data_IF_959285236453
#
_entry.id   IF_959285236453
#
_cell.length_a   1.000
_cell.length_b   1.000
_cell.length_c   1.000
_cell.angle_alpha   90.00
_cell.angle_beta   90.00
_cell.angle_gamma   90.00
#
_symmetry.space_group_name_H-M   'P 1'
#
loop_
_entity.id
_entity.type
_entity.pdbx_description
1 polymer ?
#
# COMPACT_ATOMS: atom_id res chain seq x y z
N UNK A 1 -65.69 64.54 -24.97
CA UNK A 1 -64.07 64.98 -26.02
C UNK A 1 -62.62 64.52 -25.23
N UNK A 2 -62.05 63.56 -25.96
CA UNK A 2 -60.32 63.85 -25.84
C UNK A 2 -60.24 62.09 -26.40
N UNK A 3 -59.76 62.78 -27.58
CA UNK A 3 -58.65 60.92 -28.29
C UNK A 3 -57.72 61.20 -27.67
N UNK A 4 -56.97 60.36 -27.45
CA UNK A 4 -55.69 59.97 -27.96
C UNK A 4 -54.89 58.60 -28.17
N UNK A 5 -55.16 57.94 -29.56
CA UNK A 5 -54.35 56.84 -29.79
C UNK A 5 -53.15 56.88 -29.40
N UNK A 6 -52.28 55.63 -28.95
CA UNK A 6 -51.21 55.09 -29.76
C UNK A 6 -51.19 53.64 -29.95
N UNK A 7 -50.40 53.19 -30.99
CA UNK A 7 -50.06 51.60 -31.22
C UNK A 7 -48.84 51.28 -30.41
N UNK A 8 -48.67 49.92 -30.56
CA UNK A 8 -47.35 49.19 -30.77
C UNK A 8 -46.58 49.44 -29.13
N UNK A 9 -46.08 47.96 -28.88
CA UNK A 9 -44.57 47.15 -28.61
C UNK A 9 -44.48 47.57 -27.04
N UNK A 10 -44.96 46.41 -26.60
CA UNK A 10 -44.10 45.41 -25.75
C UNK A 10 -44.40 43.69 -26.25
N UNK A 11 -43.50 43.62 -27.46
CA UNK A 11 -43.14 42.03 -27.51
C UNK A 11 -42.11 41.66 -26.58
N UNK A 12 -42.69 40.95 -25.32
CA UNK A 12 -41.63 40.26 -24.05
C UNK A 12 -42.00 39.89 -22.57
N UNK A 13 -42.38 39.31 -22.58
CA UNK A 13 -42.94 39.00 -20.88
C UNK A 13 -44.79 38.87 -21.23
N UNK A 14 -45.13 37.96 -20.95
CA UNK A 14 -45.12 37.10 -19.87
C UNK A 14 -46.12 35.74 -20.61
N UNK A 15 -45.00 34.33 -20.44
CA UNK A 15 -45.48 33.31 -21.47
C UNK A 15 -46.59 32.05 -20.91
N UNK A 16 -45.63 31.24 -21.83
CA UNK A 16 -45.52 29.58 -21.14
C UNK A 16 -46.87 29.01 -20.22
N UNK A 17 -48.29 29.47 -20.46
CA UNK A 17 -49.40 29.35 -20.01
C UNK A 17 -50.14 27.53 -20.43
N UNK A 18 -49.49 27.38 -21.90
CA UNK A 18 -49.70 26.41 -22.44
C UNK A 18 -48.89 24.78 -22.06
N UNK A 19 -48.61 25.09 -20.38
CA UNK A 19 -47.91 23.67 -20.04
C UNK A 19 -48.68 23.08 -18.50
N UNK A 20 -50.19 23.36 -19.23
CA UNK A 20 -50.61 22.69 -17.42
C UNK A 20 -52.13 21.96 -17.87
N UNK A 21 -52.01 20.98 -18.89
CA UNK A 21 -52.98 20.34 -19.16
C UNK A 21 -52.79 19.08 -19.38
N UNK A 22 -52.41 18.22 -18.53
CA UNK A 22 -51.56 16.73 -18.07
C UNK A 22 -52.20 15.83 -17.13
N UNK A 23 -53.30 16.56 -16.64
CA UNK A 23 -53.93 15.45 -15.66
C UNK A 23 -54.48 14.43 -16.07
N UNK A 24 -53.78 13.06 -16.18
CA UNK A 24 -54.40 11.78 -16.43
C UNK A 24 -54.04 10.45 -15.71
N UNK A 25 -54.27 9.94 -14.82
CA UNK A 25 -53.59 8.45 -14.54
C UNK A 25 -52.65 8.43 -14.04
N UNK A 26 -52.42 8.48 -13.05
CA UNK A 26 -51.39 8.11 -12.21
C UNK A 26 -51.22 7.73 -10.40
N UNK A 27 -52.26 8.27 -9.99
CA UNK A 27 -53.01 8.30 -8.54
C UNK A 27 -53.17 7.22 -8.04
N UNK A 28 -53.73 6.13 -8.22
CA UNK A 28 -54.21 4.98 -7.68
C UNK A 28 -54.10 3.59 -7.97
N UNK A 29 -52.67 3.22 -7.48
CA UNK A 29 -52.51 1.51 -7.80
C UNK A 29 -52.27 1.64 -6.25
N UNK A 30 -53.14 0.48 -5.37
CA UNK A 30 -53.19 0.07 -4.07
C UNK A 30 -52.26 -0.46 -3.59
N UNK A 31 -51.34 0.23 -2.82
CA UNK A 31 -50.30 -0.35 -1.49
C UNK A 31 -50.47 -2.00 -1.09
N UNK A 32 -50.69 -2.76 -1.89
CA UNK A 32 -50.46 -4.33 -1.51
C UNK A 32 -48.63 -4.37 -1.32
N UNK A 33 -48.09 -4.43 -0.20
CA UNK A 33 -47.21 -5.16 -0.09
C UNK A 33 -45.86 -5.61 -0.81
N UNK A 34 -44.97 -4.36 -1.08
CA UNK A 34 -43.73 -4.56 -1.33
C UNK A 34 -42.96 -4.45 0.22
N UNK A 35 -43.15 -5.61 1.25
CA UNK A 35 -42.30 -5.78 1.79
C UNK A 35 -41.88 -7.44 1.71
N UNK A 36 -41.03 -7.48 0.91
CA UNK A 36 -40.13 -9.12 0.50
C UNK A 36 -38.98 -9.13 0.03
N UNK A 37 -38.30 -8.59 1.17
CA UNK A 37 -36.43 -9.03 0.98
C UNK A 37 -36.02 -7.98 -0.06
N UNK A 38 -35.52 -7.03 0.75
CA UNK A 38 -34.25 -6.14 0.86
C UNK A 38 -33.28 -7.40 1.66
N UNK A 39 -32.86 -7.96 0.94
CA UNK A 39 -31.70 -8.84 1.30
C UNK A 39 -31.42 -9.62 -0.35
N UNK A 40 -31.12 -9.30 -1.62
CA UNK A 40 -29.97 -9.75 -2.20
C UNK A 40 -28.40 -9.16 -1.21
N UNK A 41 -28.28 -9.51 0.05
CA UNK A 41 -27.55 -9.81 0.27
C UNK A 41 -26.84 -11.38 -0.66
N UNK A 42 -26.07 -11.09 -1.48
CA UNK A 42 -25.43 -12.36 -2.21
C UNK A 42 -24.47 -13.12 -1.25
N UNK A 43 -25.14 -13.62 -0.28
CA UNK A 43 -24.16 -14.55 0.29
C UNK A 43 -23.33 -15.52 -0.60
N UNK A 44 -21.99 -14.73 -0.69
CA UNK A 44 -21.06 -15.74 -1.26
C UNK A 44 -21.05 -16.74 -1.09
N UNK A 45 -20.78 -18.03 -1.62
CA UNK A 45 -21.28 -19.28 -1.43
C UNK A 45 -19.76 -19.58 -0.08
N UNK A 46 -19.85 -20.48 0.92
CA UNK A 46 -18.79 -20.16 2.20
C UNK A 46 -17.88 -21.39 1.25
N UNK A 47 -17.75 -22.09 0.32
CA UNK A 47 -16.67 -22.38 -0.34
C UNK A 47 -15.14 -21.25 -1.12
N UNK A 48 -15.98 -20.19 -1.25
CA UNK A 48 -15.48 -18.96 -2.00
C UNK A 48 -14.74 -18.10 -0.81
N UNK A 49 -15.35 -18.12 0.43
CA UNK A 49 -14.83 -17.47 1.23
C UNK A 49 -13.63 -18.33 1.77
N UNK A 50 -13.04 -19.37 1.82
CA UNK A 50 -12.36 -19.88 2.41
C UNK A 50 -10.93 -19.99 1.68
N UNK A 51 -10.84 -19.84 0.36
CA UNK A 51 -10.16 -19.61 -0.71
C UNK A 51 -9.81 -18.12 -0.70
N UNK A 52 -10.66 -17.19 -0.14
CA UNK A 52 -10.69 -15.60 -0.65
C UNK A 52 -9.47 -15.14 0.64
N UNK A 53 -10.20 -16.04 1.88
CA UNK A 53 -9.31 -16.09 3.35
C UNK A 53 -8.02 -16.74 3.60
N UNK A 54 -7.71 -17.43 2.77
CA UNK A 54 -6.46 -18.29 2.62
C UNK A 54 -5.67 -17.72 1.58
N UNK A 55 -5.92 -16.96 0.42
CA UNK A 55 -5.14 -16.38 -0.19
C UNK A 55 -4.90 -14.85 0.01
N UNK A 56 -5.55 -14.22 1.03
CA UNK A 56 -5.24 -12.78 1.69
C UNK A 56 -4.18 -13.30 2.76
N UNK A 57 -4.33 -14.26 3.86
CA UNK A 57 -3.36 -14.88 4.79
C UNK A 57 -2.02 -15.35 4.05
N UNK A 58 -2.00 -15.96 2.60
CA UNK A 58 -0.96 -15.93 2.21
C UNK A 58 -0.15 -14.87 1.93
N UNK A 59 -0.54 -13.84 1.23
CA UNK A 59 -0.51 -12.50 0.68
C UNK A 59 0.54 -11.58 1.89
N UNK A 60 -0.47 -11.82 3.03
CA UNK A 60 0.12 -10.89 3.64
C UNK A 60 1.22 -11.73 5.15
N UNK A 61 1.32 -12.80 4.70
CA UNK A 61 2.70 -13.56 5.00
C UNK A 61 3.94 -13.25 3.95
N UNK A 62 3.46 -13.48 2.61
CA UNK A 62 4.37 -12.62 1.30
C UNK A 62 4.58 -11.43 1.88
N UNK A 63 4.20 -10.39 1.71
CA UNK A 63 4.42 -9.21 2.04
C UNK A 63 5.49 -8.87 3.43
N UNK A 64 5.01 -9.75 4.60
CA UNK A 64 5.91 -9.61 5.45
C UNK A 64 7.09 -10.49 5.62
N UNK A 65 7.15 -11.40 4.95
CA UNK A 65 8.73 -11.51 4.38
C UNK A 65 9.72 -10.83 3.58
N UNK A 66 8.81 -9.80 2.80
CA UNK A 66 9.63 -9.05 1.58
C UNK A 66 10.15 -8.29 2.53
N UNK A 67 9.57 -7.51 3.27
CA UNK A 67 10.19 -6.36 4.01
C UNK A 67 12.02 -6.63 4.75
N UNK A 68 12.82 -5.96 4.30
CA UNK A 68 14.35 -6.41 4.92
C UNK A 68 14.56 -6.56 6.14
N UNK A 69 14.22 -7.13 6.52
CA UNK A 69 14.95 -6.91 8.30
C UNK A 69 16.51 -6.14 8.28
N UNK A 70 16.30 -5.79 9.48
CA UNK A 70 18.27 -5.92 10.08
C UNK A 70 18.38 -7.15 10.42
N UNK A 71 19.47 -7.57 10.44
CA UNK A 71 19.87 -8.81 10.06
C UNK A 71 20.46 -9.41 11.55
N UNK A 72 19.53 -10.31 12.72
CA UNK A 72 20.26 -10.73 13.54
C UNK A 72 21.83 -11.10 13.60
N UNK A 73 22.38 -10.57 14.55
CA UNK A 73 24.29 -11.38 14.64
C UNK A 73 23.98 -12.04 15.35
N UNK A 74 23.87 -13.38 16.24
CA UNK A 74 24.03 -14.06 16.73
C UNK A 74 23.07 -15.01 16.09
N UNK A 75 22.25 -15.51 14.72
CA UNK A 75 22.39 -15.83 13.93
C UNK A 75 22.48 -16.00 12.43
N UNK A 76 23.44 -14.86 11.85
CA UNK A 76 23.56 -14.89 10.60
C UNK A 76 25.03 -15.27 10.69
N UNK A 77 25.33 -16.55 9.50
CA UNK A 77 26.96 -16.92 9.20
C UNK A 77 27.47 -15.89 8.25
N UNK A 78 28.91 -15.75 8.28
CA UNK A 78 29.52 -14.89 7.51
C UNK A 78 30.00 -15.64 6.55
N UNK A 79 29.72 -15.16 5.04
CA UNK A 79 30.32 -15.83 3.83
C UNK A 79 30.99 -15.05 3.06
N UNK A 80 31.82 -15.74 2.48
CA UNK A 80 32.49 -14.87 1.44
C UNK A 80 31.36 -13.97 0.20
N UNK A 81 32.48 -12.74 0.18
CA UNK A 81 31.84 -11.84 -0.60
C UNK A 81 30.99 -10.47 0.16
N UNK A 82 31.02 -11.06 1.70
CA UNK A 82 30.05 -9.79 2.75
C UNK A 82 31.84 -8.70 2.59
N UNK A 83 31.36 -7.65 2.73
CA UNK A 83 31.99 -6.50 3.12
C UNK A 83 31.78 -5.63 4.22
N UNK A 84 32.72 -5.91 5.09
CA UNK A 84 32.98 -5.17 6.47
C UNK A 84 33.30 -3.67 6.38
N UNK A 85 32.30 -3.05 7.05
CA UNK A 85 33.06 -1.80 7.21
C UNK A 85 33.63 -1.30 8.66
N UNK A 86 35.05 -1.24 8.76
CA UNK A 86 36.30 -1.50 10.11
C UNK A 86 36.35 0.27 10.00
N UNK A 87 36.21 0.77 11.47
CA UNK A 87 36.83 2.15 11.65
C UNK A 87 37.37 1.79 12.48
N UNK A 88 39.05 2.40 12.34
CA UNK A 88 40.09 2.18 13.44
C UNK A 88 39.81 3.99 13.77
N UNK A 89 39.68 3.96 15.02
CA UNK A 89 40.44 5.01 16.23
C UNK A 89 41.15 4.99 16.85
N UNK A 90 41.97 6.42 16.50
CA UNK A 90 43.47 6.64 17.13
C UNK A 90 44.06 8.18 17.02
N UNK A 91 45.04 8.09 16.39
CA UNK A 91 45.75 9.43 16.18
C UNK A 91 45.18 9.97 14.53
N UNK A 92 45.05 8.71 13.87
CA UNK A 92 44.67 8.95 12.65
C UNK A 92 42.98 8.05 12.53
N UNK A 93 41.98 8.94 11.98
CA UNK A 93 40.86 8.15 11.99
C UNK A 93 40.88 7.27 10.68
N UNK A 94 40.53 6.16 10.52
CA UNK A 94 40.82 5.50 8.98
C UNK A 94 39.33 4.81 9.04
N UNK A 95 38.80 4.76 7.54
CA UNK A 95 37.52 3.89 7.54
C UNK A 95 37.82 2.71 6.27
N UNK A 96 37.66 1.53 6.38
CA UNK A 96 38.02 0.36 5.70
C UNK A 96 36.79 0.19 5.11
N UNK A 97 36.31 -0.41 3.74
CA UNK A 97 35.52 -1.17 3.70
C UNK A 97 35.85 -2.23 2.82
N UNK A 98 36.18 -3.56 3.61
CA UNK A 98 37.10 -5.07 3.34
C UNK A 98 36.68 -6.17 3.29
N UNK A 99 36.34 -6.72 1.79
CA UNK A 99 35.04 -8.12 1.55
C UNK A 99 35.91 -9.23 2.03
N UNK A 100 35.06 -10.38 2.81
CA UNK A 100 35.14 -11.50 3.27
C UNK A 100 35.97 -12.28 1.77
N UNK A 101 36.80 -12.86 1.49
CA UNK A 101 37.49 -13.58 0.49
C UNK A 101 37.04 -14.41 0.42
N UNK A 102 37.30 -15.10 -0.70
CA UNK A 102 36.76 -16.68 -1.20
C UNK A 102 37.46 -17.66 -0.01
N UNK A 103 38.76 -17.60 0.30
CA UNK A 103 38.33 -18.42 1.31
C UNK A 103 38.23 -18.39 2.57
N UNK A 104 37.42 -17.08 2.73
CA UNK A 104 36.69 -16.85 4.40
C UNK A 104 37.47 -16.34 4.75
N UNK A 105 38.18 -15.57 4.12
CA UNK A 105 38.97 -14.58 5.56
C UNK A 105 38.88 -12.73 5.25
N UNK A 106 38.78 -12.20 6.53
CA UNK A 106 38.83 -10.66 6.74
C UNK A 106 40.59 -9.96 6.62
N UNK A 107 41.23 -9.43 6.04
CA UNK A 107 42.24 -8.75 5.67
C UNK A 107 42.37 -7.58 5.67
N UNK A 108 42.93 -6.98 6.96
CA UNK A 108 42.61 -5.62 8.03
C UNK A 108 44.05 -5.42 7.80
N UNK A 109 44.11 -4.17 7.11
CA UNK A 109 45.46 -3.49 7.19
C UNK A 109 45.94 -3.09 8.65
N UNK A 110 47.28 -3.41 8.53
CA UNK A 110 48.28 -3.30 9.45
C UNK A 110 47.49 -4.22 10.62
N UNK A 111 46.48 -5.06 11.16
CA UNK A 111 45.90 -6.05 11.82
C UNK A 111 46.42 -7.51 11.53
N UNK A 112 46.28 -7.70 10.01
CA UNK A 112 46.97 -8.90 9.74
C UNK A 112 45.56 -9.66 8.87
N UNK A 113 45.56 -11.14 8.88
CA UNK A 113 44.16 -11.94 8.80
C UNK A 113 43.23 -12.76 9.38
N UNK A 114 42.10 -12.75 9.90
CA UNK A 114 41.10 -13.45 10.01
C UNK A 114 40.50 -14.35 9.54
N UNK A 115 40.24 -15.30 9.97
CA UNK A 115 39.23 -16.69 9.41
C UNK A 115 38.27 -16.20 10.10
N UNK A 116 37.01 -15.42 9.23
CA UNK A 116 35.92 -14.99 9.56
C UNK A 116 34.60 -16.02 8.61
N UNK A 117 34.52 -17.12 8.20
CA UNK A 117 33.50 -17.74 7.32
C UNK A 117 33.67 -18.75 8.08
N UNK A 118 32.10 -19.23 8.35
CA UNK A 118 31.39 -20.24 8.98
C UNK A 118 31.21 -18.96 10.51
N UNK A 119 31.39 -18.14 11.01
CA UNK A 119 31.36 -17.95 12.23
C UNK A 119 29.78 -16.82 12.15
N UNK A 120 29.82 -16.35 13.40
CA UNK A 120 28.25 -15.52 13.42
C UNK A 120 28.95 -14.42 13.46
N UNK A 121 27.79 -13.49 13.08
CA UNK A 121 28.45 -11.45 13.16
C UNK A 121 28.60 -11.22 14.27
N UNK A 122 28.24 -11.51 15.30
CA UNK A 122 28.46 -11.70 16.56
C UNK A 122 29.68 -12.12 17.18
N UNK A 123 30.32 -13.08 16.80
CA UNK A 123 31.40 -14.19 16.76
C UNK A 123 32.35 -13.18 16.08
N UNK A 124 32.77 -12.88 14.90
CA UNK A 124 33.35 -11.84 14.10
C UNK A 124 33.69 -10.61 14.77
N UNK A 125 32.70 -10.03 15.52
CA UNK A 125 32.47 -8.69 15.78
C UNK A 125 33.56 -8.87 17.15
N UNK A 126 33.78 -9.96 17.90
CA UNK A 126 34.67 -10.45 19.49
C UNK A 126 35.90 -10.38 18.77
N UNK A 127 35.96 -11.12 17.80
CA UNK A 127 37.33 -11.49 16.94
C UNK A 127 38.18 -9.86 17.11
N UNK A 128 37.42 -8.90 16.71
CA UNK A 128 38.42 -7.21 16.07
C UNK A 128 38.10 -6.86 17.31
N UNK A 129 37.50 -6.77 18.12
CA UNK A 129 36.98 -5.67 19.36
C UNK A 129 38.15 -6.11 20.33
#
# INVERSE_FOLDING_TARGET
>A
MINLGKKNLVWLTIPVTLLFLGTAVFAQIPRQQQQGKLTSQQVKSPAQTKEEIAFEEVQLKLMEQAFEKAVNPETYIVGPGDIFSIVIWGDIQKGFQIPVTAEGKLIIPTIGSLQVADKTLADVKKMVL
#
